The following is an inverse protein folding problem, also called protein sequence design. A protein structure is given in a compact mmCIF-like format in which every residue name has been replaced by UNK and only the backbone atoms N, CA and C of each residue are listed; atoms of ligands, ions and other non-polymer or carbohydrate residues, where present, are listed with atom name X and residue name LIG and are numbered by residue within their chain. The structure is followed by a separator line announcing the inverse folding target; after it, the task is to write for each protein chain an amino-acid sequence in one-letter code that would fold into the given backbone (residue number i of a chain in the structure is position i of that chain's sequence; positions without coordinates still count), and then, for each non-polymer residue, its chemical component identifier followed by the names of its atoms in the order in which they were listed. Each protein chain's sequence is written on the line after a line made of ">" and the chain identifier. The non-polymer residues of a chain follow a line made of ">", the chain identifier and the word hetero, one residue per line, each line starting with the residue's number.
data_IF_652695674196
#
_entry.id   IF_652695674196
#
_cell.length_a   1.000
_cell.length_b   1.000
_cell.length_c   1.000
_cell.angle_alpha   90.00
_cell.angle_beta   90.00
_cell.angle_gamma   90.00
#
_symmetry.space_group_name_H-M   'P 1'
#
loop_
_entity.id
_entity.type
_entity.pdbx_description
1 polymer ?
#
# COMPACT_ATOMS: atom_id res chain seq x y z
N UNK A 1 18.92 2.94 -4.58
CA UNK A 1 17.97 2.62 -4.87
C UNK A 1 16.91 1.49 -4.86
N UNK A 2 16.31 1.27 -4.69
CA UNK A 2 15.65 -0.64 -4.37
C UNK A 2 15.42 -1.05 -6.08
N UNK A 3 15.37 -1.97 -6.12
CA UNK A 3 14.48 -2.93 -7.32
C UNK A 3 13.45 -2.92 -7.13
N UNK A 4 12.80 -3.49 -8.31
CA UNK A 4 11.06 -3.87 -8.27
C UNK A 4 10.99 -4.90 -7.45
N UNK A 5 12.06 -5.86 -7.37
CA UNK A 5 12.27 -7.59 -6.58
C UNK A 5 11.97 -7.19 -5.09
N UNK A 6 12.61 -6.41 -4.79
CA UNK A 6 13.11 -5.69 -3.08
C UNK A 6 11.67 -4.75 -2.81
N UNK A 7 10.91 -3.81 -3.78
CA UNK A 7 9.67 -2.92 -3.14
C UNK A 7 8.86 -3.72 -3.34
N UNK A 8 8.31 -5.21 -4.46
CA UNK A 8 7.63 -6.06 -4.29
C UNK A 8 6.97 -7.05 -2.92
N UNK A 9 8.47 -7.47 -2.42
CA UNK A 9 8.74 -7.81 -1.23
C UNK A 9 8.38 -7.48 0.00
N UNK A 10 8.16 -5.77 -0.09
CA UNK A 10 7.93 -5.34 0.94
C UNK A 10 6.60 -4.70 1.14
N UNK A 11 5.91 -4.54 -0.17
CA UNK A 11 4.82 -4.57 -0.24
C UNK A 11 4.20 -6.14 0.15
N UNK A 12 4.73 -7.11 -0.06
CA UNK A 12 3.94 -8.43 -0.03
C UNK A 12 4.30 -8.61 1.98
N UNK A 13 5.27 -8.39 2.35
CA UNK A 13 5.48 -8.48 3.63
C UNK A 13 4.50 -7.58 4.47
N UNK A 14 4.39 -6.58 4.00
CA UNK A 14 3.41 -4.91 4.30
C UNK A 14 1.48 -6.35 4.73
N UNK A 15 1.29 -6.45 3.74
CA UNK A 15 0.22 -6.93 3.38
C UNK A 15 0.03 -8.34 4.24
N UNK A 16 0.78 -9.02 4.24
CA UNK A 16 1.13 -10.27 5.27
C UNK A 16 0.87 -9.92 6.71
N UNK A 17 1.37 -8.47 7.15
CA UNK A 17 1.21 -8.08 8.41
C UNK A 17 0.27 -7.46 8.87
N UNK A 18 -0.80 -6.73 7.47
CA UNK A 18 -1.62 -6.73 7.94
C UNK A 18 -2.88 -7.85 8.29
N UNK A 19 -2.81 -7.98 6.83
CA UNK A 19 -3.83 -9.78 7.34
C UNK A 19 -3.63 -10.22 8.30
N UNK A 20 -2.41 -10.49 9.07
CA UNK A 20 -2.17 -11.09 10.58
C UNK A 20 -2.72 -9.97 11.24
N UNK A 21 -2.78 -9.20 11.42
CA UNK A 21 -3.15 -8.11 12.69
C UNK A 21 -4.51 -8.18 12.33
N UNK A 22 -5.27 -8.42 11.33
CA UNK A 22 -6.98 -8.28 10.89
C UNK A 22 -7.49 -9.69 11.83
N UNK A 23 -6.66 -10.51 11.13
CA UNK A 23 -7.28 -11.95 11.87
C UNK A 23 -6.81 -12.50 13.34
N UNK A 24 -6.01 -11.34 13.89
CA UNK A 24 -6.09 -11.50 15.35
C UNK A 24 -6.77 -10.75 16.04
N UNK A 25 -6.82 -9.47 15.74
CA UNK A 25 -8.44 -8.21 15.81
C UNK A 25 -9.52 -9.47 16.10
N UNK A 26 -9.57 -9.67 14.89
CA UNK A 26 -11.08 -10.11 14.90
C UNK A 26 -11.60 -11.40 15.60
N UNK A 27 -10.72 -12.38 15.88
CA UNK A 27 -10.38 -13.54 16.90
C UNK A 27 -10.51 -12.87 18.35
N UNK A 28 -10.15 -11.73 18.60
CA UNK A 28 -9.85 -10.89 20.09
C UNK A 28 -11.46 -10.29 20.01
N UNK A 29 -12.36 -9.95 18.96
CA UNK A 29 -13.19 -9.28 18.76
C UNK A 29 -14.53 -10.43 19.00
N UNK A 30 -14.13 -11.41 18.77
CA UNK A 30 -15.14 -12.46 18.74
C UNK A 30 -15.16 -13.02 20.31
N UNK A 31 -13.99 -13.15 20.48
CA UNK A 31 -13.55 -13.43 22.35
C UNK A 31 -14.13 -12.24 23.49
N UNK A 32 -14.51 -11.17 22.59
CA UNK A 32 -15.51 -10.35 23.95
C UNK A 32 -13.84 -9.45 23.95
N UNK A 33 -12.51 -9.43 23.70
CA UNK A 33 -11.31 -8.79 24.22
C UNK A 33 -11.23 -7.93 23.51
N UNK A 34 -11.65 -7.25 22.16
CA UNK A 34 -11.38 -6.10 21.44
C UNK A 34 -12.87 -5.12 20.88
N UNK A 35 -12.45 -4.33 21.10
CA UNK A 35 -13.78 -3.67 20.34
C UNK A 35 -13.29 -3.04 19.14
N UNK A 36 -13.47 -3.07 17.86
CA UNK A 36 -13.41 -2.47 16.58
C UNK A 36 -13.36 -1.00 16.54
N UNK A 37 -14.58 -0.48 17.64
CA UNK A 37 -15.14 0.79 17.21
C UNK A 37 -14.30 1.93 18.63
N UNK A 38 -13.37 0.72 19.34
CA UNK A 38 -12.67 1.08 20.23
C UNK A 38 -11.05 2.15 20.79
N UNK A 39 -10.52 2.74 21.01
CA UNK A 39 -9.57 3.21 21.36
C UNK A 39 -8.50 2.38 21.03
N UNK A 40 -8.38 1.48 21.11
CA UNK A 40 -7.47 0.41 21.31
C UNK A 40 -7.08 -0.20 19.53
N UNK A 41 -8.42 -0.53 19.37
CA UNK A 41 -8.57 -0.33 17.95
C UNK A 41 -7.82 0.96 16.74
N UNK A 42 -8.28 2.15 17.03
CA UNK A 42 -7.92 2.81 16.62
C UNK A 42 -6.18 3.20 16.64
N UNK A 43 -5.83 3.24 17.75
CA UNK A 43 -4.48 3.37 18.08
C UNK A 43 -3.34 1.90 17.24
N UNK A 44 -4.21 1.34 16.70
CA UNK A 44 -3.25 0.09 16.56
C UNK A 44 -2.94 0.40 15.24
N UNK A 45 -4.12 1.00 14.84
CA UNK A 45 -4.76 0.94 12.75
C UNK A 45 -3.55 2.16 12.61
N UNK A 46 -3.96 3.43 13.44
CA UNK A 46 -2.87 4.06 13.43
C UNK A 46 -1.18 4.31 13.60
N UNK A 47 -0.79 3.24 14.63
CA UNK A 47 0.39 2.82 14.65
C UNK A 47 0.81 1.91 13.29
N UNK A 48 -0.04 1.15 12.53
CA UNK A 48 0.30 0.32 11.47
C UNK A 48 0.41 1.46 10.34
N UNK A 49 -0.43 2.16 10.16
CA UNK A 49 -0.37 3.54 8.89
C UNK A 49 1.00 4.43 8.94
N UNK A 50 0.95 4.82 9.95
CA UNK A 50 2.75 5.56 10.56
C UNK A 50 3.57 4.64 9.78
N UNK A 51 3.74 3.38 9.71
CA UNK A 51 4.52 2.55 9.54
C UNK A 51 4.71 2.53 7.88
N UNK A 52 3.59 2.57 7.45
CA UNK A 52 3.27 2.68 5.88
C UNK A 52 3.72 3.76 5.19
N UNK A 53 3.17 4.54 5.93
CA UNK A 53 3.64 6.50 5.31
C UNK A 53 5.23 6.84 5.37
N UNK A 54 5.91 5.69 6.45
CA UNK A 54 7.44 5.73 6.50
C UNK A 54 8.02 5.44 5.69
N UNK A 55 7.95 3.77 5.19
CA UNK A 55 8.11 3.35 4.20
C UNK A 55 8.03 3.81 2.69
N UNK A 56 6.45 4.18 2.57
CA UNK A 56 6.34 4.96 1.66
C UNK A 56 5.79 6.10 0.99
N UNK A 57 6.96 7.00 1.29
CA UNK A 57 6.37 8.40 1.60
C UNK A 57 5.51 9.53 -0.03
N UNK A 58 5.65 8.21 -1.52
CA UNK A 58 4.51 8.54 -1.71
C UNK A 58 3.40 8.23 -1.85
N UNK A 59 2.84 7.27 -0.92
CA UNK A 59 1.29 7.13 -0.81
C UNK A 59 0.68 5.81 -1.93
N UNK A 60 1.82 5.38 -2.54
CA UNK A 60 1.58 4.22 -3.46
C UNK A 60 0.61 2.89 -2.58
N UNK A 61 1.39 2.61 -1.49
CA UNK A 61 1.30 1.51 -0.70
C UNK A 61 -0.10 1.77 0.11
N UNK A 62 -0.60 2.76 0.64
CA UNK A 62 -1.53 2.98 1.30
C UNK A 62 -2.31 3.26 0.16
N UNK A 63 -2.36 3.91 -1.31
CA UNK A 63 -3.25 3.77 -2.19
C UNK A 63 -3.96 2.58 -2.47
N UNK A 64 -2.51 1.58 -2.72
CA UNK A 64 -3.21 0.21 -2.92
C UNK A 64 -3.59 -0.58 -1.56
N UNK A 65 -3.56 -0.19 -0.62
CA UNK A 65 -3.93 -0.96 0.68
C UNK A 65 -6.17 -0.45 0.63
N UNK A 66 -5.87 0.76 0.76
CA UNK A 66 -6.84 0.98 0.60
C UNK A 66 -8.19 1.78 -0.48
N UNK A 67 -7.41 2.63 -1.10
CA UNK A 67 -7.83 3.21 -1.85
C UNK A 67 -8.23 1.81 -3.68
N UNK A 68 -7.41 1.10 -3.44
CA UNK A 68 -7.73 0.16 -4.86
C UNK A 68 -7.72 -1.37 -4.26
N UNK A 69 -8.28 -1.41 -3.06
CA UNK A 69 -8.92 -2.40 -2.24
C UNK A 69 -7.53 -3.76 -2.12
N UNK A 70 -5.85 -3.83 -2.15
CA UNK A 70 -5.11 -4.45 -2.28
C UNK A 70 -5.02 -5.01 -3.64
N UNK A 71 -5.24 -4.25 -4.62
CA UNK A 71 -5.27 -4.39 -6.02
C UNK A 71 -6.40 -5.11 -6.49
N UNK A 72 -8.13 -5.95 -5.85
CA UNK A 72 -9.83 -6.47 -6.25
C UNK A 72 -10.07 -4.99 -7.17
N UNK A 73 -9.92 -3.57 -7.00
CA UNK A 73 -10.85 -2.71 -7.60
C UNK A 73 -9.67 -2.50 -9.19
N UNK A 74 -8.58 -2.79 -9.70
CA UNK A 74 -8.03 -2.81 -11.08
C UNK A 74 -7.58 -1.53 -11.01
N UNK A 75 -7.79 -0.15 -10.17
CA UNK A 75 -7.93 0.88 -10.50
C UNK A 75 -6.79 1.42 -11.41
N UNK A 76 -7.07 1.81 -12.61
CA UNK A 76 -6.35 2.49 -13.44
C UNK A 76 -5.53 4.20 -13.13
N UNK A 77 -3.71 3.65 -13.20
CA UNK A 77 -3.23 4.91 -12.68
C UNK A 77 -2.28 5.50 -14.07
N UNK A 78 -2.38 6.62 -14.03
CA UNK A 78 -1.02 7.72 -14.86
C UNK A 78 0.30 6.98 -14.03
N UNK A 79 1.37 7.18 -14.83
CA UNK A 79 2.76 6.86 -14.51
C UNK A 79 3.86 7.62 -15.38
N UNK A 80 4.63 7.72 -14.99
CA UNK A 80 6.15 8.35 -16.23
C UNK A 80 6.80 6.96 -15.94
N UNK A 81 6.96 6.26 -17.69
CA UNK A 81 8.12 5.52 -17.75
C UNK A 81 9.29 5.79 -17.89
N UNK A 82 10.14 4.78 -18.00
CA UNK A 82 12.08 5.15 -17.29
C UNK A 82 12.56 6.49 -18.28
N UNK A 83 11.60 6.38 -19.78
CA UNK A 83 11.92 7.57 -20.70
C UNK A 83 10.94 8.93 -20.23
N UNK A 84 10.74 8.59 -18.83
CA UNK A 84 9.67 10.43 -18.65
C UNK A 84 8.37 10.39 -19.36
N UNK A 85 7.99 9.62 -20.09
CA UNK A 85 6.73 9.32 -20.75
C UNK A 85 5.64 8.98 -19.88
N UNK A 86 4.37 9.48 -20.23
CA UNK A 86 3.68 9.47 -19.56
C UNK A 86 2.15 7.71 -20.20
N UNK A 87 2.04 6.95 -18.81
CA UNK A 87 1.64 5.91 -19.07
C UNK A 87 0.53 5.59 -18.33
N UNK A 88 -0.40 4.45 -18.85
CA UNK A 88 -1.29 4.43 -17.97
C UNK A 88 -1.10 3.10 -17.61
N UNK A 89 -1.41 2.08 -16.27
CA UNK A 89 -1.68 1.06 -16.09
C UNK A 89 -3.10 0.55 -15.14
N UNK A 90 -3.52 -0.26 -15.02
CA UNK A 90 -4.10 -0.81 -14.06
C UNK A 90 -3.11 -2.03 -13.05
N UNK A 91 -3.77 -1.91 -11.86
CA UNK A 91 -3.00 -1.91 -10.54
C UNK A 91 -3.46 -2.98 -10.11
N UNK A 92 -3.38 -4.25 -10.12
CA UNK A 92 -4.23 -5.36 -9.74
C UNK A 92 -3.42 -6.25 -9.07
N UNK A 93 -1.80 -6.05 -9.04
CA UNK A 93 -1.14 -7.40 -8.27
C UNK A 93 0.15 -6.24 -7.60
N UNK A 94 0.78 -6.83 -6.88
CA UNK A 94 1.95 -6.19 -5.92
C UNK A 94 2.72 -6.01 -7.51
N UNK A 95 2.57 -6.85 -8.25
CA UNK A 95 4.28 -6.95 -9.05
C UNK A 95 3.82 -5.72 -10.37
N UNK A 96 2.69 -5.38 -10.13
CA UNK A 96 2.42 -3.94 -11.02
C UNK A 96 2.81 -2.82 -10.09
N UNK A 97 2.48 -2.96 -8.99
CA UNK A 97 2.77 -1.91 -7.84
C UNK A 97 3.92 -1.55 -7.81
N UNK A 98 4.61 -2.58 -7.59
CA UNK A 98 6.15 -2.47 -7.75
C UNK A 98 6.94 -1.98 -8.63
N UNK A 99 6.46 -2.40 -9.97
CA UNK A 99 6.85 -1.91 -11.17
C UNK A 99 6.18 0.22 -11.34
N UNK A 100 5.23 0.15 -11.17
CA UNK A 100 5.05 1.88 -10.84
C UNK A 100 5.92 2.68 -9.71
N UNK A 101 6.15 2.61 -8.91
CA UNK A 101 6.90 2.66 -7.13
C UNK A 101 8.07 3.15 -7.51
N UNK A 102 8.82 1.78 -8.58
CA UNK A 102 9.89 1.74 -9.27
C UNK A 102 10.35 2.61 -9.92
N UNK A 103 9.52 2.99 -11.06
CA UNK A 103 9.15 3.86 -12.23
C UNK A 103 9.40 5.21 -11.82
N UNK A 104 8.49 5.61 -10.89
CA UNK A 104 8.65 6.96 -10.19
C UNK A 104 9.37 7.37 -9.26
N UNK A 105 10.12 6.44 -8.80
CA UNK A 105 11.52 6.47 -8.12
C UNK A 105 12.55 6.85 -8.73
N UNK A 106 12.61 6.79 -10.22
CA UNK A 106 13.65 6.94 -11.23
C UNK A 106 13.63 8.01 -11.64
N UNK A 107 12.15 8.72 -11.90
CA UNK A 107 11.85 9.98 -13.36
C UNK A 107 11.69 10.68 -12.05
N UNK A 108 11.84 10.47 -10.77
CA UNK A 108 11.69 12.03 -9.81
C UNK A 108 10.49 12.19 -9.19
N UNK A 109 9.63 11.33 -8.77
CA UNK A 109 8.41 11.23 -7.79
C UNK A 109 7.76 12.59 -8.21
N UNK A 110 7.26 12.53 -9.61
CA UNK A 110 6.07 14.13 -9.55
C UNK A 110 4.77 13.23 -9.47
N UNK A 111 3.95 11.79 -9.69
CA UNK A 111 2.84 11.61 -9.60
C UNK A 111 2.88 11.28 -7.74
N UNK A 112 2.22 11.52 -7.22
CA UNK A 112 1.34 10.98 -5.75
C UNK A 112 0.22 10.38 -5.82
N UNK A 113 0.17 9.38 -5.15
CA UNK A 113 -1.15 8.41 -4.89
C UNK A 113 -2.45 9.39 -4.60
N UNK A 114 -2.43 10.03 -4.50
CA UNK A 114 -3.85 11.16 -4.42
C UNK A 114 -3.79 12.64 -5.59
N UNK A 115 -3.24 12.89 -6.28
CA UNK A 115 -3.10 13.76 -7.19
C UNK A 115 -4.17 13.22 -8.38
N UNK A 116 -5.53 13.39 -9.05
CA UNK A 116 -6.13 12.93 -9.87
C UNK A 116 -5.54 13.20 -11.74
#
# INVERSE_FOLDING_TARGET
>A
MKTVKQIKTEIETILKHKKRLEEVTDKAHEAGAWDHDGPLDDSVWRAFNALVDLVDPSGWFSWYLYDNDCGESRKLVKYHDLVGKLRKMNIGNTSQLAKLVFNESIVGGTLKAHQP
#
